data_IF_202499665309
#
_entry.id   IF_202499665309
#
_cell.length_a   1.000
_cell.length_b   1.000
_cell.length_c   1.000
_cell.angle_alpha   90.00
_cell.angle_beta   90.00
_cell.angle_gamma   90.00
#
_symmetry.space_group_name_H-M   'P 1'
#
loop_
_entity.id
_entity.type
_entity.pdbx_description
1 polymer ?
#
# COMPACT_ATOMS: atom_id res chain seq x y z
N UNK A 1 3.18 4.34 -12.79
CA UNK A 1 2.71 3.32 -12.07
C UNK A 1 1.68 3.08 -12.01
N UNK A 2 1.13 2.05 -12.66
CA UNK A 2 -0.09 1.75 -13.09
C UNK A 2 -1.05 0.41 -12.24
N UNK A 3 -1.96 0.45 -11.90
CA UNK A 3 -2.72 -1.37 -11.81
C UNK A 3 -2.61 -2.36 -12.67
N UNK A 4 -2.52 -3.74 -12.26
CA UNK A 4 -2.07 -4.61 -13.25
C UNK A 4 -3.39 -5.51 -13.15
N UNK A 5 -3.67 -5.61 -11.24
CA UNK A 5 -4.44 -6.25 -11.05
C UNK A 5 -5.41 -6.03 -9.70
N UNK A 6 -6.50 -6.36 -9.02
CA UNK A 6 -7.58 -6.30 -8.03
C UNK A 6 -7.63 -7.65 -7.73
N UNK A 7 -7.19 -7.77 -6.74
CA UNK A 7 -7.99 -8.22 -5.65
C UNK A 7 -8.91 -8.69 -4.61
N UNK A 8 -9.98 -9.20 -4.18
CA UNK A 8 -10.70 -8.99 -3.31
C UNK A 8 -9.75 -10.04 -2.04
N UNK A 9 -9.93 -9.97 -0.51
CA UNK A 9 -9.47 -10.70 0.20
C UNK A 9 -10.02 -11.90 0.25
N UNK A 10 -9.56 -13.43 0.40
CA UNK A 10 -10.54 -14.51 0.63
C UNK A 10 -9.85 -14.78 2.40
N UNK A 11 -11.68 -14.96 2.76
CA UNK A 11 -11.55 -14.76 4.35
C UNK A 11 -12.06 -16.41 4.75
N UNK A 12 -11.76 -17.19 4.16
CA UNK A 12 -12.16 -18.91 3.97
C UNK A 12 -10.78 -19.18 4.67
N UNK A 13 -10.30 -19.08 4.58
CA UNK A 13 -9.17 -19.99 4.70
C UNK A 13 -8.08 -18.81 6.09
N UNK A 14 -7.73 -19.76 7.14
CA UNK A 14 -7.47 -19.27 8.64
C UNK A 14 -5.66 -19.99 8.48
N UNK A 15 -4.69 -19.32 8.05
CA UNK A 15 -3.08 -19.49 8.26
C UNK A 15 -3.03 -18.96 9.44
N UNK A 16 -2.49 -20.08 10.50
CA UNK A 16 -2.13 -19.64 12.03
C UNK A 16 -0.83 -19.70 11.55
N UNK A 17 0.36 -18.95 11.24
CA UNK A 17 1.81 -19.11 11.43
C UNK A 17 2.13 -18.75 12.94
N UNK A 18 3.49 -19.55 13.16
CA UNK A 18 4.20 -18.60 14.42
C UNK A 18 4.86 -17.47 14.45
N UNK A 19 5.06 -16.94 15.16
CA UNK A 19 5.67 -15.72 15.11
C UNK A 19 7.15 -15.83 15.92
N UNK A 20 8.13 -15.29 15.24
CA UNK A 20 9.41 -14.73 15.79
C UNK A 20 9.03 -13.42 16.59
N UNK A 21 8.46 -13.23 17.59
CA UNK A 21 8.55 -12.15 17.62
C UNK A 21 10.03 -11.35 18.67
N UNK A 22 11.23 -12.32 18.86
CA UNK A 22 12.41 -11.92 19.58
C UNK A 22 12.43 -10.90 18.25
N UNK A 23 13.07 -9.35 19.10
CA UNK A 23 13.98 -8.50 18.15
C UNK A 23 14.96 -9.37 17.95
N UNK A 24 15.28 -9.29 16.82
CA UNK A 24 16.69 -9.75 16.03
C UNK A 24 17.52 -9.03 16.60
N UNK A 25 18.38 -8.59 17.90
CA UNK A 25 19.56 -7.95 17.50
C UNK A 25 20.35 -8.21 16.50
N UNK A 26 21.28 -7.69 15.74
CA UNK A 26 22.29 -8.02 14.86
C UNK A 26 23.09 -8.53 16.02
N UNK A 27 23.20 -9.45 16.44
CA UNK A 27 24.02 -10.43 17.13
C UNK A 27 23.63 -11.57 17.87
N UNK A 28 24.47 -12.01 18.74
CA UNK A 28 24.36 -13.33 19.69
C UNK A 28 23.06 -13.49 20.71
N UNK A 29 21.65 -14.00 20.00
CA UNK A 29 20.58 -14.09 21.36
C UNK A 29 21.14 -15.37 22.00
N UNK A 30 20.16 -14.47 23.22
CA UNK A 30 20.88 -15.18 24.54
C UNK A 30 19.02 -16.07 24.36
N UNK A 31 19.82 -17.92 25.11
CA UNK A 31 19.29 -18.96 25.20
C UNK A 31 18.04 -18.67 26.04
N UNK A 32 17.76 -17.21 26.57
CA UNK A 32 16.38 -18.10 27.55
C UNK A 32 15.25 -16.62 27.34
N UNK A 33 15.35 -16.14 25.75
CA UNK A 33 14.01 -15.38 25.13
C UNK A 33 13.31 -16.39 24.86
N UNK A 34 13.46 -17.61 24.69
CA UNK A 34 12.43 -18.60 24.06
C UNK A 34 10.74 -19.01 24.37
N UNK A 35 10.63 -17.67 25.13
CA UNK A 35 9.26 -17.47 25.48
C UNK A 35 8.47 -16.58 24.36
N UNK A 36 7.77 -17.06 23.23
CA UNK A 36 7.36 -16.89 22.17
C UNK A 36 5.59 -16.42 22.47
N UNK A 37 5.68 -14.73 23.11
CA UNK A 37 4.18 -14.29 23.19
C UNK A 37 3.66 -14.11 21.83
N UNK A 38 2.72 -15.30 21.52
CA UNK A 38 2.01 -14.51 20.26
C UNK A 38 1.99 -14.84 18.80
N UNK A 39 0.54 -15.21 18.50
CA UNK A 39 0.70 -15.76 16.76
C UNK A 39 -0.12 -14.09 15.90
N UNK A 40 1.07 -13.74 15.32
CA UNK A 40 0.49 -12.80 14.09
C UNK A 40 -0.24 -13.78 13.17
N UNK A 41 -1.24 -13.09 12.82
CA UNK A 41 -2.26 -13.53 11.52
C UNK A 41 -1.75 -11.71 10.89
N UNK A 42 -1.65 -12.37 9.66
CA UNK A 42 -1.51 -11.49 8.59
C UNK A 42 -2.83 -10.74 8.11
N UNK A 43 -3.88 -11.51 8.09
CA UNK A 43 -5.12 -10.64 8.06
C UNK A 43 -5.53 -9.50 8.79
N UNK A 44 -5.53 -10.03 10.28
CA UNK A 44 -5.85 -9.22 11.27
C UNK A 44 -4.98 -7.90 11.13
N UNK A 45 -3.47 -8.27 11.04
CA UNK A 45 -2.83 -7.29 10.56
C UNK A 45 -2.20 -6.08 9.97
N UNK A 46 -3.18 -6.63 8.53
CA UNK A 46 -2.87 -5.72 7.11
C UNK A 46 -4.13 -5.35 7.04
N UNK A 47 -5.31 -6.28 7.43
CA UNK A 47 -6.63 -6.31 6.72
C UNK A 47 -7.48 -5.74 7.83
N UNK A 48 -7.90 -4.25 8.26
CA UNK A 48 -8.58 -3.58 8.97
C UNK A 48 -9.59 -3.26 8.73
N UNK A 49 -10.51 -2.97 7.68
CA UNK A 49 -11.87 -3.31 7.30
C UNK A 49 -11.88 -4.45 6.05
N UNK A 50 -12.34 -5.06 6.36
CA UNK A 50 -12.23 -6.52 5.60
C UNK A 50 -12.95 -6.55 4.10
N UNK A 51 -14.18 -5.87 4.23
CA UNK A 51 -15.12 -5.41 3.13
C UNK A 51 -14.69 -4.32 2.52
N UNK A 52 -13.90 -3.27 2.77
CA UNK A 52 -13.41 -2.22 2.04
C UNK A 52 -11.77 -2.43 1.74
N UNK A 53 -11.04 -3.65 2.06
CA UNK A 53 -9.75 -3.84 1.83
C UNK A 53 -9.57 -4.72 0.12
N UNK A 54 -8.44 -3.75 -0.72
CA UNK A 54 -8.24 -4.90 -1.28
C UNK A 54 -6.92 -5.06 -2.16
N UNK A 55 -5.87 -5.87 -2.55
CA UNK A 55 -5.01 -6.02 -2.99
C UNK A 55 -4.85 -5.51 -4.18
N UNK A 56 -3.72 -4.86 -4.51
CA UNK A 56 -3.38 -3.95 -6.00
C UNK A 56 -2.51 -4.85 -6.66
N UNK A 57 -1.85 -5.44 -7.25
CA UNK A 57 -0.98 -5.64 -8.01
C UNK A 57 -0.43 -4.66 -9.16
N UNK A 58 0.98 -4.09 -8.85
CA UNK A 58 1.41 -2.51 -9.72
C UNK A 58 2.31 -2.46 -10.44
N UNK A 59 2.36 -2.39 -11.83
CA UNK A 59 3.38 -2.30 -12.65
C UNK A 59 4.03 -0.48 -12.82
N UNK A 60 5.15 -0.90 -13.22
CA UNK A 60 6.14 0.32 -13.75
C UNK A 60 6.88 0.95 -12.26
N UNK A 61 7.60 1.80 -12.59
CA UNK A 61 8.81 2.38 -11.39
C UNK A 61 8.82 3.54 -11.09
N UNK A 62 7.13 4.24 -11.36
CA UNK A 62 6.99 5.90 -10.99
C UNK A 62 6.88 6.20 -9.56
N UNK A 63 7.00 5.19 -8.53
CA UNK A 63 7.07 4.88 -7.52
C UNK A 63 8.14 4.83 -6.25
N UNK A 64 9.44 4.30 -7.17
CA UNK A 64 10.83 3.69 -7.24
C UNK A 64 10.99 4.15 -5.67
N UNK A 65 11.21 5.56 -5.33
CA UNK A 65 11.61 6.31 -3.89
C UNK A 65 11.02 6.13 -3.16
N UNK A 66 9.59 5.69 -3.10
CA UNK A 66 8.74 5.28 -1.81
C UNK A 66 8.73 3.94 -1.95
N UNK A 67 9.71 3.43 -2.31
CA UNK A 67 10.03 2.08 -1.95
C UNK A 67 8.96 1.16 -2.94
N UNK A 68 8.26 1.29 -3.99
CA UNK A 68 7.09 0.57 -4.48
C UNK A 68 7.67 -0.02 -5.66
N UNK A 69 8.26 -0.73 -6.31
CA UNK A 69 8.80 -1.59 -7.66
C UNK A 69 7.46 -2.72 -8.20
N UNK A 70 7.52 -2.31 -9.31
CA UNK A 70 6.93 -3.46 -10.58
C UNK A 70 7.06 -4.61 -9.95
N UNK A 71 5.99 -5.38 -9.96
CA UNK A 71 5.18 -6.57 -9.42
C UNK A 71 5.02 -6.75 -7.95
N UNK A 72 4.91 -5.30 -7.33
CA UNK A 72 4.42 -5.29 -5.69
C UNK A 72 3.33 -5.69 -5.54
N UNK A 73 2.63 -6.05 -4.22
CA UNK A 73 1.13 -6.28 -3.85
C UNK A 73 1.10 -4.65 -3.14
N UNK A 74 -0.18 -4.20 -3.50
CA UNK A 74 -0.64 -3.18 -2.33
C UNK A 74 -1.48 -3.70 -1.35
N UNK A 75 -1.71 -3.72 -0.17
CA UNK A 75 -2.97 -3.43 0.38
C UNK A 75 -3.29 -1.96 0.56
N UNK A 76 -4.87 -2.01 -0.11
CA UNK A 76 -5.46 -0.86 -0.34
C UNK A 76 -6.72 -0.50 0.50
N UNK A 77 -7.38 0.24 1.08
CA UNK A 77 -8.01 0.40 1.80
C UNK A 77 -8.76 1.47 1.48
N UNK A 78 -10.32 1.04 0.85
CA UNK A 78 -11.48 2.17 0.49
C UNK A 78 -12.25 2.64 1.46
N UNK A 79 -12.25 2.52 2.67
CA UNK A 79 -12.81 3.23 3.82
C UNK A 79 -12.24 4.33 4.14
N UNK A 80 -11.27 4.49 3.88
CA UNK A 80 -9.95 5.62 4.52
C UNK A 80 -10.32 6.80 3.56
N UNK A 81 -10.38 7.81 4.29
CA UNK A 81 -10.06 9.30 3.96
C UNK A 81 -8.69 9.47 3.46
N UNK A 82 -8.51 9.88 2.25
CA UNK A 82 -7.19 10.12 1.87
C UNK A 82 -6.95 11.46 1.94
N UNK A 83 -5.81 11.76 2.47
CA UNK A 83 -5.23 12.90 2.91
C UNK A 83 -3.87 13.18 2.17
N UNK A 84 -3.22 14.65 2.83
CA UNK A 84 -2.00 14.95 1.73
C UNK A 84 -1.18 14.58 2.47
N UNK A 85 -0.23 13.64 1.58
CA UNK A 85 1.16 12.97 1.28
C UNK A 85 0.51 11.38 1.41
N UNK A 86 -0.41 10.76 1.36
CA UNK A 86 -0.78 9.99 1.32
C UNK A 86 -0.58 8.88 0.37
N UNK A 87 -0.14 7.71 0.05
CA UNK A 87 -0.33 7.23 -1.01
C UNK A 87 -1.42 6.75 -1.78
N UNK A 88 -1.85 7.25 -2.72
CA UNK A 88 -3.37 6.51 -3.10
C UNK A 88 -3.35 5.25 -4.76
N UNK A 89 -4.14 4.59 -4.62
CA UNK A 89 -4.81 4.42 -6.00
C UNK A 89 -5.80 5.29 -5.77
N UNK A 90 -5.49 5.99 -7.12
CA UNK A 90 -6.40 7.08 -7.96
C UNK A 90 -6.90 6.57 -9.68
N UNK A 91 -7.99 6.94 -9.35
CA UNK A 91 -8.67 7.06 -11.15
C UNK A 91 -8.68 8.40 -11.95
N UNK A 92 -7.62 8.73 -13.06
CA UNK A 92 -7.95 9.45 -13.51
C UNK A 92 -8.24 8.91 -15.06
N UNK A 93 -9.56 10.05 -15.71
CA UNK A 93 -9.89 9.68 -16.63
C UNK A 93 -9.45 8.85 -17.13
N UNK A 94 -10.46 7.55 -16.41
CA UNK A 94 -10.97 6.28 -16.22
C UNK A 94 -9.79 5.02 -15.88
N UNK A 95 -8.58 5.86 -15.69
CA UNK A 95 -7.30 5.13 -15.80
C UNK A 95 -7.02 4.77 -14.48
N UNK A 96 -6.60 3.64 -13.69
CA UNK A 96 -6.11 3.54 -12.32
C UNK A 96 -4.38 3.93 -12.53
N UNK A 97 -3.90 4.36 -11.58
CA UNK A 97 -2.49 5.50 -11.36
C UNK A 97 -2.31 4.79 -9.89
N UNK A 98 -1.05 4.59 -9.67
CA UNK A 98 -0.58 4.82 -8.42
C UNK A 98 0.08 6.31 -7.95
N UNK A 99 -0.19 7.33 -6.93
CA UNK A 99 0.77 8.23 -6.90
C UNK A 99 0.31 8.78 -5.33
N UNK A 100 1.34 9.35 -4.92
CA UNK A 100 1.18 10.45 -3.65
C UNK A 100 0.30 11.04 -4.12
N UNK A 101 -0.92 11.33 -3.05
CA UNK A 101 -1.76 12.67 -3.17
C UNK A 101 -1.15 13.92 -2.73
N UNK A 102 -0.84 15.12 -3.53
CA UNK A 102 -0.66 16.08 -2.69
C UNK A 102 -1.89 17.40 -2.86
N UNK A 103 -2.54 17.40 -1.61
CA UNK A 103 -4.11 18.16 -1.48
C UNK A 103 -3.64 19.34 -0.62
N UNK A 104 -3.31 20.93 -0.74
CA UNK A 104 -3.18 22.06 -0.20
C UNK A 104 -3.87 23.23 -0.59
N UNK A 105 -4.31 24.04 -0.46
CA UNK A 105 -5.12 24.94 -0.45
C UNK A 105 -6.11 24.74 -1.76
N UNK A 106 -5.83 25.45 -3.18
CA UNK A 106 -6.89 25.05 -4.14
C UNK A 106 -6.31 24.20 -4.95
N UNK A 107 -5.22 23.56 -4.88
CA UNK A 107 -3.89 22.28 -5.87
C UNK A 107 -4.35 20.74 -5.21
N UNK A 108 -4.60 20.29 -6.20
CA UNK A 108 -4.81 19.01 -6.08
C UNK A 108 -3.62 18.24 -7.26
N UNK A 109 -2.51 17.54 -6.72
CA UNK A 109 -1.45 17.06 -7.58
C UNK A 109 -1.70 15.26 -7.74
N UNK A 110 -1.03 14.79 -8.44
CA UNK A 110 -0.83 13.14 -8.04
C UNK A 110 0.78 13.29 -8.01
N UNK A 111 1.51 12.89 -7.18
CA UNK A 111 2.82 13.21 -7.28
C UNK A 111 4.08 11.58 -7.34
N UNK A 112 4.80 11.33 -8.47
CA UNK A 112 5.75 10.25 -8.41
C UNK A 112 6.62 10.50 -7.59
N UNK A 113 6.97 9.44 -7.14
CA UNK A 113 8.54 9.18 -6.36
C UNK A 113 9.18 8.57 -7.22
N UNK A 114 9.66 9.10 -8.03
CA UNK A 114 10.64 9.16 -9.29
C UNK A 114 11.06 10.22 -9.64
N UNK A 115 12.68 10.52 -9.99
CA UNK A 115 12.78 11.94 -10.25
C UNK A 115 12.46 12.13 -11.99
N UNK A 116 12.42 10.41 -12.69
CA UNK A 116 12.13 10.71 -14.48
C UNK A 116 10.87 11.26 -14.74
N UNK A 117 9.71 11.35 -13.59
CA UNK A 117 8.49 11.35 -13.86
C UNK A 117 7.86 13.09 -13.06
N UNK A 118 7.35 13.34 -14.14
CA UNK A 118 6.69 14.43 -13.40
C UNK A 118 5.16 15.06 -12.67
N UNK A 119 5.02 15.67 -11.57
CA UNK A 119 3.55 16.00 -11.01
C UNK A 119 2.50 15.73 -11.87
N UNK A 120 1.55 15.08 -11.60
CA UNK A 120 0.74 15.38 -12.31
C UNK A 120 -0.48 16.32 -11.51
N UNK A 121 -0.59 17.54 -12.07
CA UNK A 121 -1.81 18.57 -12.00
C UNK A 121 -3.04 17.97 -12.07
N UNK A 122 -4.12 18.22 -11.22
CA UNK A 122 -5.66 17.88 -11.66
C UNK A 122 -5.76 18.82 -12.02
N UNK A 123 -6.27 19.26 -13.30
CA UNK A 123 -7.79 19.78 -13.77
C UNK A 123 -8.77 19.93 -13.92
N UNK A 124 -9.58 21.15 -13.38
CA UNK A 124 -11.13 20.81 -13.55
C UNK A 124 -12.15 19.96 -14.08
N UNK A 125 -11.54 19.77 -15.32
CA UNK A 125 -12.38 19.41 -16.42
C UNK A 125 -11.76 18.13 -17.24
N UNK A 126 -10.83 17.62 -15.68
CA UNK A 126 -10.35 15.84 -15.48
C UNK A 126 -11.22 14.79 -14.51
N UNK A 127 -11.97 13.73 -14.79
CA UNK A 127 -12.41 13.17 -14.17
C UNK A 127 -11.39 12.53 -13.28
N UNK A 128 -11.40 13.06 -11.96
CA UNK A 128 -10.32 12.52 -10.88
C UNK A 128 -11.33 12.29 -9.66
N UNK A 129 -10.89 10.56 -9.09
CA UNK A 129 -10.99 9.75 -7.62
C UNK A 129 -10.08 9.09 -7.11
N UNK A 130 -10.21 9.28 -6.13
CA UNK A 130 -9.27 8.78 -5.19
C UNK A 130 -10.49 7.22 -5.04
N UNK A 131 -9.88 6.15 -5.53
CA UNK A 131 -10.77 5.14 -5.26
C UNK A 131 -10.38 4.15 -3.75
N UNK A 132 -8.93 4.14 -3.39
CA UNK A 132 -8.40 3.72 -1.79
C UNK A 132 -7.43 4.09 -1.51
N UNK A 133 -7.14 4.12 -0.69
CA UNK A 133 -5.48 4.63 0.57
C UNK A 133 -4.68 3.56 0.63
N UNK A 134 -3.37 3.68 0.17
CA UNK A 134 -2.14 2.76 0.11
C UNK A 134 -2.00 2.11 1.89
N UNK A 135 -2.27 1.23 2.33
CA UNK A 135 -1.45 1.27 3.70
C UNK A 135 -0.53 0.50 3.91
N UNK A 136 -0.26 -0.88 3.28
CA UNK A 136 1.31 -1.29 3.24
C UNK A 136 1.72 -1.92 1.36
N UNK A 137 2.84 -1.98 1.11
CA UNK A 137 3.51 -2.80 0.40
C UNK A 137 4.16 -4.08 0.69
N UNK A 138 3.51 -5.03 -0.06
CA UNK A 138 4.64 -6.77 0.49
C UNK A 138 5.37 -6.88 -0.94
N UNK A 139 6.76 -6.86 -0.83
CA UNK A 139 7.77 -6.88 -1.91
C UNK A 139 8.35 -8.08 -1.65
N UNK A 140 8.54 -8.77 -2.23
CA UNK A 140 9.15 -10.26 -2.56
C UNK A 140 10.94 -9.54 -2.60
N UNK A 141 11.93 -10.29 -1.68
CA UNK A 141 13.11 -10.31 -2.22
C UNK A 141 13.88 -10.84 -2.94
#
# INVERSE_FOLDING_TARGET
>A
MNVAAVYAPDLSTRYRLPVFLGRLPAGFPSPADDYIEGKLDLNRHLIKHPAATFFVRVSGDSMLEAGIHTGDLLVVDRSLEAVDGNVVVAVLDGELTVKRLYKRDKTLRLLPANKNYQPIEIQAQQSFEVWGVVTNVIHAL
#
